data_IF_500195319864
#
_entry.id   IF_500195319864
#
_cell.length_a   1.000
_cell.length_b   1.000
_cell.length_c   1.000
_cell.angle_alpha   90.00
_cell.angle_beta   90.00
_cell.angle_gamma   90.00
#
_symmetry.space_group_name_H-M   'P 1'
#
loop_
_entity.id
_entity.type
_entity.pdbx_description
1 polymer ?
#
# COMPACT_ATOMS: atom_id res chain seq x y z
N UNK A 1 0.25 -20.36 3.00
CA UNK A 1 -0.77 -20.28 3.59
C UNK A 1 -0.98 -18.97 4.46
N UNK A 2 -0.43 -18.27 5.21
CA UNK A 2 -0.06 -17.29 5.39
C UNK A 2 -0.40 -16.03 4.84
N UNK A 3 0.29 -15.85 3.62
CA UNK A 3 -0.21 -14.48 2.95
C UNK A 3 -0.99 -14.58 2.49
N UNK A 4 -1.52 -15.71 2.02
CA UNK A 4 -3.35 -15.69 1.76
C UNK A 4 -4.17 -14.93 2.71
N UNK A 5 -3.89 -15.31 3.66
CA UNK A 5 -4.72 -15.08 4.76
C UNK A 5 -4.78 -13.52 4.52
N UNK A 6 -3.33 -13.32 4.58
CA UNK A 6 -3.11 -11.65 5.05
C UNK A 6 -3.69 -10.68 3.66
N UNK A 7 -3.47 -10.96 2.74
CA UNK A 7 -4.11 -10.74 1.16
C UNK A 7 -5.62 -10.33 1.53
N UNK A 8 -6.26 -11.30 2.23
CA UNK A 8 -7.77 -11.50 2.05
C UNK A 8 -7.89 -10.64 3.04
N UNK A 9 -7.40 -10.57 4.65
CA UNK A 9 -7.68 -9.52 5.81
C UNK A 9 -7.47 -8.26 5.06
N UNK A 10 -6.33 -7.87 4.48
CA UNK A 10 -6.30 -6.40 4.00
C UNK A 10 -6.93 -6.01 2.69
N UNK A 11 -7.92 -6.81 2.17
CA UNK A 11 -8.73 -6.84 1.25
C UNK A 11 -9.98 -6.61 1.58
N UNK A 12 -9.98 -6.89 2.62
CA UNK A 12 -11.82 -6.68 3.77
C UNK A 12 -11.52 -5.63 3.87
N UNK A 13 -10.56 -5.38 4.63
CA UNK A 13 -10.16 -4.14 5.67
C UNK A 13 -10.37 -3.05 4.93
N UNK A 14 -9.61 -3.02 3.83
CA UNK A 14 -9.15 -2.11 2.65
C UNK A 14 -10.69 -1.77 1.99
N UNK A 15 -11.53 -2.52 1.57
CA UNK A 15 -13.49 -2.34 1.13
C UNK A 15 -13.64 -1.60 2.35
N UNK A 16 -13.68 -2.68 3.73
CA UNK A 16 -14.44 -1.08 4.60
C UNK A 16 -14.22 0.01 4.96
N UNK A 17 -12.73 0.12 4.69
CA UNK A 17 -11.92 1.55 5.26
C UNK A 17 -12.54 2.53 3.89
N UNK A 18 -11.94 1.96 2.96
CA UNK A 18 -12.42 2.33 1.82
C UNK A 18 -14.22 2.86 1.31
N UNK A 19 -14.85 2.23 1.64
CA UNK A 19 -16.26 1.98 1.69
C UNK A 19 -17.06 3.47 2.80
N UNK A 20 -16.97 2.86 3.79
CA UNK A 20 -16.81 4.26 5.18
C UNK A 20 -16.37 5.29 4.77
N UNK A 21 -15.20 5.20 4.29
CA UNK A 21 -14.06 6.70 4.14
C UNK A 21 -14.52 7.43 3.05
N UNK A 22 -15.18 6.77 1.78
CA UNK A 22 -15.95 7.38 0.79
C UNK A 22 -17.29 7.81 0.67
N UNK A 23 -18.31 7.76 2.10
CA UNK A 23 -19.83 7.56 1.83
C UNK A 23 -19.98 8.61 2.88
N UNK A 24 -18.52 8.89 3.71
CA UNK A 24 -18.93 9.86 4.26
C UNK A 24 -19.00 11.48 3.77
N UNK A 25 -18.10 11.51 2.82
CA UNK A 25 -17.70 13.02 1.97
C UNK A 25 -18.71 12.84 1.49
N UNK A 26 -19.14 11.70 0.57
CA UNK A 26 -20.28 11.77 -0.38
C UNK A 26 -22.10 12.19 0.35
N UNK A 27 -22.30 11.67 1.45
CA UNK A 27 -23.38 11.78 2.16
C UNK A 27 -23.93 13.05 3.06
N UNK A 28 -22.47 13.43 3.73
CA UNK A 28 -22.24 14.14 4.73
C UNK A 28 -20.97 15.43 4.29
N UNK A 29 -20.87 16.11 2.88
CA UNK A 29 -19.65 16.93 2.53
C UNK A 29 -19.52 18.09 3.12
N UNK A 30 -20.88 18.69 3.93
CA UNK A 30 -21.16 19.31 4.71
C UNK A 30 -20.56 19.57 6.17
N UNK A 31 -20.16 17.91 6.56
CA UNK A 31 -19.04 18.49 7.91
C UNK A 31 -17.75 18.54 7.71
N UNK A 32 -17.27 18.85 6.30
CA UNK A 32 -15.90 19.13 6.43
C UNK A 32 -15.85 20.73 5.51
N UNK A 33 -16.62 20.83 4.98
CA UNK A 33 -16.62 22.83 4.49
C UNK A 33 -18.02 22.90 3.85
N UNK A 34 -18.81 24.06 4.06
CA UNK A 34 -19.97 24.60 3.70
C UNK A 34 -20.09 25.26 2.10
N UNK A 35 -18.13 25.15 1.29
CA UNK A 35 -17.91 25.50 0.23
C UNK A 35 -18.47 24.80 -1.13
N UNK A 36 -18.95 25.30 -1.39
CA UNK A 36 -20.00 24.14 -2.95
C UNK A 36 -18.60 23.76 -3.96
N UNK A 37 -17.58 24.88 -4.01
CA UNK A 37 -16.46 24.75 -5.07
C UNK A 37 -15.79 23.78 -4.26
N UNK A 38 -15.80 23.40 -3.41
CA UNK A 38 -14.70 22.28 -2.45
C UNK A 38 -15.59 21.27 -2.68
N UNK A 39 -16.78 20.99 -2.31
CA UNK A 39 -16.80 19.93 -2.51
C UNK A 39 -17.35 19.08 -3.82
N UNK A 40 -17.51 19.58 -4.35
CA UNK A 40 -17.39 19.87 -6.16
C UNK A 40 -16.23 19.10 -7.19
N UNK A 41 -15.02 19.73 -6.16
CA UNK A 41 -13.94 18.88 -6.77
C UNK A 41 -13.36 17.92 -5.35
N UNK A 42 -13.84 17.80 -4.51
CA UNK A 42 -13.96 16.72 -3.70
C UNK A 42 -14.47 15.58 -4.01
N UNK A 43 -15.85 15.48 -4.63
CA UNK A 43 -16.53 14.79 -5.31
C UNK A 43 -16.09 13.88 -7.07
N UNK A 44 -14.91 14.63 -7.34
CA UNK A 44 -14.12 14.38 -8.54
C UNK A 44 -13.17 13.54 -8.12
N UNK A 45 -12.32 13.07 -7.17
CA UNK A 45 -11.54 12.86 -6.43
C UNK A 45 -12.12 11.05 -5.51
N UNK A 46 -13.07 10.88 -5.34
CA UNK A 46 -13.74 10.26 -4.62
C UNK A 46 -13.49 8.89 -5.10
N UNK A 47 -13.30 8.81 -6.18
CA UNK A 47 -12.67 7.69 -7.14
C UNK A 47 -11.83 7.13 -6.50
N UNK A 48 -10.89 7.79 -7.39
CA UNK A 48 -9.00 7.57 -7.05
C UNK A 48 -9.21 7.24 -5.38
N UNK A 49 -9.30 8.09 -4.21
CA UNK A 49 -9.33 7.80 -3.25
C UNK A 49 -9.87 6.44 -2.94
N UNK A 50 -10.93 5.64 -3.00
CA UNK A 50 -11.22 4.37 -2.92
C UNK A 50 -10.48 3.49 -3.00
N UNK A 51 -9.92 3.76 -4.84
CA UNK A 51 -9.11 2.58 -5.43
C UNK A 51 -8.08 2.87 -4.17
N UNK A 52 -6.98 3.49 -4.08
CA UNK A 52 -6.30 4.05 -3.45
C UNK A 52 -6.36 3.32 -1.74
N UNK A 53 -7.48 3.58 -1.20
CA UNK A 53 -7.54 3.13 0.12
C UNK A 53 -7.86 1.20 0.46
N UNK A 54 -8.33 0.91 -0.92
CA UNK A 54 -8.79 -0.32 -0.81
C UNK A 54 -7.29 -1.29 -0.57
N UNK A 55 -6.63 -0.61 -1.34
CA UNK A 55 -5.16 -1.26 -1.22
C UNK A 55 -4.18 -1.07 0.21
N UNK A 56 -4.57 0.00 0.99
CA UNK A 56 -3.65 0.41 1.59
C UNK A 56 -3.57 -0.46 2.92
N UNK A 57 -4.29 -1.26 3.54
CA UNK A 57 -4.33 -2.20 4.27
C UNK A 57 -3.52 -3.70 4.09
N UNK A 58 -3.82 -3.93 2.78
CA UNK A 58 -2.64 -4.98 2.44
C UNK A 58 -1.40 -4.44 2.16
N UNK A 59 -0.73 -3.14 1.69
CA UNK A 59 -0.14 -3.19 1.00
C UNK A 59 1.14 -2.37 2.52
N UNK A 60 0.39 -2.26 3.53
CA UNK A 60 0.81 -1.42 4.92
C UNK A 60 1.22 -3.02 5.38
N UNK A 61 0.13 -3.91 5.35
CA UNK A 61 0.61 -5.21 6.29
C UNK A 61 1.99 -6.04 5.25
N UNK A 62 1.67 -6.13 4.10
CA UNK A 62 2.92 -6.58 3.11
C UNK A 62 4.49 -5.87 3.73
N UNK A 63 4.61 -4.33 3.76
CA UNK A 63 5.64 -4.07 4.11
C UNK A 63 5.65 -4.26 5.64
N UNK A 64 5.06 -4.39 6.49
CA UNK A 64 5.38 -4.78 7.82
C UNK A 64 5.84 -5.97 7.58
N UNK A 65 5.49 -7.02 7.00
CA UNK A 65 6.11 -8.62 6.86
C UNK A 65 7.38 -8.12 6.49
N UNK A 66 7.85 -7.33 5.10
CA UNK A 66 8.84 -7.53 4.56
C UNK A 66 10.29 -6.86 5.70
N UNK A 67 9.43 -6.03 6.49
CA UNK A 67 10.13 -5.20 7.74
C UNK A 67 10.36 -6.43 8.85
N UNK A 68 9.44 -7.09 9.31
CA UNK A 68 9.57 -8.41 10.47
C UNK A 68 10.53 -9.08 9.43
N UNK A 69 10.75 -9.35 8.37
CA UNK A 69 11.83 -10.02 7.95
C UNK A 69 13.20 -10.06 7.35
N UNK A 70 13.37 -8.36 8.06
CA UNK A 70 14.21 -8.09 8.24
C UNK A 70 14.88 -7.33 6.64
N UNK A 71 14.30 -7.06 5.18
CA UNK A 71 14.61 -7.21 4.44
C UNK A 71 14.50 -5.36 3.82
N UNK A 72 15.04 -4.87 4.86
CA UNK A 72 15.16 -3.25 4.67
C UNK A 72 16.02 -2.66 3.31
N UNK A 73 16.86 -3.39 2.71
CA UNK A 73 17.22 -2.87 1.98
C UNK A 73 16.76 -2.73 0.59
N UNK A 74 15.88 -3.96 0.04
CA UNK A 74 14.89 -3.87 -0.66
C UNK A 74 13.52 -2.90 -0.59
N UNK A 75 13.21 -2.87 0.94
CA UNK A 75 12.25 -1.99 1.11
C UNK A 75 12.46 -0.32 0.68
N UNK A 76 13.95 -0.04 1.67
CA UNK A 76 14.39 1.23 1.05
C UNK A 76 14.51 1.86 -0.64
N UNK A 77 15.39 0.76 -0.93
CA UNK A 77 15.38 1.01 -2.65
C UNK A 77 14.19 1.01 -3.66
N UNK A 78 13.14 -0.08 -3.46
CA UNK A 78 11.69 -0.13 -3.91
C UNK A 78 10.77 1.70 -3.30
N UNK A 79 10.87 1.82 -2.30
CA UNK A 79 10.39 3.03 -1.58
C UNK A 79 11.01 4.56 -1.98
N UNK A 80 12.17 3.95 -2.28
CA UNK A 80 13.28 5.76 -2.99
C UNK A 80 12.56 5.48 -4.25
N UNK A 81 12.33 4.29 -5.07
CA UNK A 81 12.61 4.27 -6.84
C UNK A 81 11.07 4.72 -6.70
N UNK A 82 10.01 4.23 -5.84
CA UNK A 82 8.69 4.43 -6.01
C UNK A 82 8.49 6.16 -5.74
N UNK A 83 9.28 6.66 -5.05
CA UNK A 83 8.79 8.17 -4.73
C UNK A 83 9.73 9.01 -5.73
N UNK A 84 10.65 8.72 -6.26
CA UNK A 84 11.28 9.38 -7.69
C UNK A 84 10.33 9.23 -9.31
N UNK A 85 9.87 8.11 -9.18
CA UNK A 85 9.19 7.91 -10.65
C UNK A 85 8.08 8.49 -10.28
N UNK A 86 7.26 8.55 -9.31
CA UNK A 86 5.99 8.59 -8.32
C UNK A 86 6.01 10.44 -8.46
N UNK A 87 6.70 11.10 -8.12
CA UNK A 87 7.57 12.79 -7.82
C UNK A 87 7.33 13.08 -9.64
N UNK A 88 8.54 12.10 -10.37
CA UNK A 88 8.10 12.75 -11.81
C UNK A 88 7.19 12.46 -12.74
N UNK A 89 6.37 11.58 -12.58
CA UNK A 89 4.96 11.57 -13.04
C UNK A 89 3.95 12.50 -12.42
N UNK A 90 4.12 13.23 -11.30
CA UNK A 90 3.12 14.09 -10.71
C UNK A 90 3.90 15.28 -11.41
N UNK A 91 4.90 15.54 -11.36
CA UNK A 91 5.90 16.32 -12.49
C UNK A 91 5.24 16.69 -13.55
N UNK A 92 5.04 15.81 -14.33
CA UNK A 92 4.57 15.85 -15.45
C UNK A 92 2.80 15.91 -15.58
N UNK A 93 2.14 15.35 -14.80
CA UNK A 93 0.92 15.55 -14.84
C UNK A 93 0.57 17.11 -13.96
N UNK A 94 1.72 17.86 -13.37
CA UNK A 94 1.03 18.92 -13.18
C UNK A 94 1.58 20.26 -14.19
N UNK A 95 2.68 19.54 -14.87
CA UNK A 95 2.84 20.15 -16.23
C UNK A 95 1.88 20.30 -17.64
N UNK A 96 1.18 19.45 -17.57
CA UNK A 96 -0.11 19.10 -18.73
C UNK A 96 -1.07 19.58 -18.21
N UNK A 97 -1.14 19.98 -16.82
CA UNK A 97 -2.76 21.07 -16.16
C UNK A 97 -3.65 20.19 -15.74
N UNK A 98 -3.09 18.97 -15.46
CA UNK A 98 -4.24 17.76 -15.42
C UNK A 98 -4.89 17.70 -13.63
N UNK A 99 -4.77 19.05 -12.99
CA UNK A 99 -5.43 19.66 -12.19
C UNK A 99 -5.66 18.12 -11.07
N UNK A 100 -6.43 18.87 -9.81
CA UNK A 100 -6.43 17.48 -8.85
C UNK A 100 -6.57 16.61 -8.74
N UNK A 101 -8.00 16.03 -9.97
CA UNK A 101 -7.90 14.22 -10.00
C UNK A 101 -6.60 13.84 -10.44
N UNK A 102 -5.87 14.24 -11.73
CA UNK A 102 -4.98 13.84 -12.19
C UNK A 102 -3.99 13.74 -11.10
N UNK A 103 -3.97 14.33 -10.16
CA UNK A 103 -2.42 13.94 -8.64
C UNK A 103 -3.15 12.60 -8.01
N UNK A 104 -4.61 12.70 -7.87
CA UNK A 104 -5.17 11.61 -7.14
C UNK A 104 -5.10 10.31 -7.71
N UNK A 105 -5.10 10.36 -9.27
CA UNK A 105 -4.91 8.89 -9.84
C UNK A 105 -3.12 8.70 -9.89
N UNK A 106 -1.98 9.69 -10.12
CA UNK A 106 -1.23 9.27 -10.08
C UNK A 106 -0.74 8.48 -8.61
N UNK A 107 -1.36 9.06 -7.57
CA UNK A 107 -1.16 8.67 -6.02
C UNK A 107 -1.91 7.31 -5.86
N UNK A 108 -2.74 6.89 -7.01
CA UNK A 108 -3.14 5.35 -6.61
C UNK A 108 -2.83 4.86 -7.23
N UNK A 109 -1.85 4.89 -8.26
CA UNK A 109 -0.79 4.17 -9.19
C UNK A 109 0.14 3.82 -8.20
N UNK A 110 0.59 5.03 -7.33
CA UNK A 110 1.81 4.76 -6.88
C UNK A 110 1.30 4.01 -5.55
N UNK A 111 0.33 4.02 -4.99
CA UNK A 111 -0.17 2.81 -3.67
C UNK A 111 -0.22 1.64 -4.35
N UNK A 112 -0.23 1.12 -5.87
CA UNK A 112 -0.63 0.27 -6.44
C UNK A 112 0.50 -0.51 -6.97
N UNK A 113 1.50 0.68 -7.41
CA UNK A 113 2.93 -0.13 -7.33
C UNK A 113 3.72 -0.53 -6.35
N UNK A 114 3.10 -0.04 -5.46
CA UNK A 114 3.99 -0.38 -4.09
C UNK A 114 3.54 -1.81 -3.56
N UNK A 115 2.15 -1.91 -3.57
CA UNK A 115 1.37 -3.42 -3.04
C UNK A 115 2.29 -4.75 -4.07
N UNK A 116 2.37 -3.81 -5.40
CA UNK A 116 2.50 -4.70 -6.63
C UNK A 116 3.86 -5.41 -6.38
N UNK A 117 4.76 -4.48 -5.81
CA UNK A 117 6.22 -4.72 -5.59
C UNK A 117 6.62 -5.47 -4.48
N UNK A 118 5.74 -5.45 -3.41
CA UNK A 118 5.81 -6.00 -2.07
C UNK A 118 5.43 -7.54 -2.44
N UNK A 119 4.03 -7.27 -2.87
CA UNK A 119 3.55 -8.93 -3.24
C UNK A 119 4.53 -9.58 -4.11
N UNK A 120 5.07 -9.26 -5.13
CA UNK A 120 6.15 -9.90 -5.80
C UNK A 120 7.00 -10.16 -5.16
N UNK A 121 8.13 -9.18 -4.22
CA UNK A 121 9.03 -9.80 -3.50
C UNK A 121 8.44 -11.18 -2.22
N UNK A 122 7.48 -10.86 -1.93
CA UNK A 122 6.87 -11.75 -1.02
C UNK A 122 6.34 -13.39 -1.47
N UNK A 123 6.23 -13.23 -2.53
CA UNK A 123 5.55 -14.50 -3.77
C UNK A 123 6.85 -14.85 -4.46
N UNK A 124 7.96 -14.06 -4.54
CA UNK A 124 9.00 -14.39 -5.06
C UNK A 124 10.08 -15.79 -4.30
N UNK A 125 10.71 -16.95 -4.76
CA UNK A 125 10.98 -17.93 -4.62
C UNK A 125 12.24 -17.78 -3.33
N UNK A 126 12.89 -16.28 -3.82
CA UNK A 126 13.86 -16.22 -2.69
C UNK A 126 12.86 -15.33 -1.66
N UNK A 127 11.93 -15.54 -1.16
CA UNK A 127 11.38 -14.55 -0.29
C UNK A 127 11.16 -15.26 1.01
N UNK A 128 11.55 -14.22 1.97
CA UNK A 128 11.37 -14.88 3.66
C UNK A 128 10.97 -16.17 3.91
N UNK A 129 9.75 -16.52 3.38
CA UNK A 129 9.41 -17.83 3.92
C UNK A 129 9.13 -18.86 3.35
N UNK A 130 10.75 -19.01 2.36
CA UNK A 130 11.73 -20.04 1.77
C UNK A 130 12.89 -20.30 2.62
N UNK A 131 12.92 -19.44 3.37
CA UNK A 131 14.49 -19.37 4.28
C UNK A 131 13.96 -20.47 5.17
N UNK A 132 14.48 -21.82 4.86
CA UNK A 132 14.02 -23.10 6.13
C UNK A 132 15.25 -22.63 7.10
N UNK A 133 16.18 -21.68 6.90
CA UNK A 133 17.64 -21.64 8.24
C UNK A 133 16.49 -21.22 9.35
N UNK A 134 15.24 -20.71 9.70
CA UNK A 134 15.01 -20.76 10.99
C UNK A 134 14.90 -21.87 11.54
N UNK A 135 14.74 -23.43 11.15
CA UNK A 135 14.91 -24.28 11.99
C UNK A 135 16.30 -25.16 12.05
N UNK A 136 17.44 -24.45 12.87
CA UNK A 136 18.41 -25.25 13.05
C UNK A 136 18.12 -25.35 14.55
N UNK A 137 17.86 -26.52 14.97
CA UNK A 137 17.78 -26.72 16.44
C UNK A 137 19.46 -26.87 17.08
N UNK A 138 19.80 -26.19 16.93
CA UNK A 138 21.37 -26.24 17.26
C UNK A 138 21.04 -25.88 18.70
N UNK A 139 21.65 -26.62 19.66
CA UNK A 139 22.06 -26.71 20.85
C UNK A 139 20.85 -27.58 22.17
N UNK A 140 21.41 -29.18 21.56
CA UNK A 140 21.24 -30.05 23.01
C UNK A 140 22.10 -31.17 22.48
N UNK A 141 23.00 -31.09 22.31
CA UNK A 141 24.28 -32.52 22.31
C UNK A 141 25.65 -31.80 22.13
N UNK A 142 25.68 -31.75 23.33
CA UNK A 142 26.99 -31.28 24.33
C UNK A 142 26.83 -31.37 25.96
N UNK A 143 26.43 -32.98 26.05
CA UNK A 143 27.08 -33.43 27.38
C UNK A 143 25.89 -34.30 28.19
N UNK A 144 27.18 -35.70 26.57
CA UNK A 144 26.42 -37.00 27.45
C UNK A 144 27.89 -37.71 26.92
N UNK A 145 29.03 -37.31 27.49
CA UNK A 145 30.32 -38.48 27.06
C UNK A 145 30.98 -37.72 28.28
#
# INVERSE_FOLDING_TARGET
>A
MLLKSLVIIGAITGLTLGAIGTSVPRFFPNLFTTDRMVIGEMHKVLIPYFIALMVTPATHSLEGTLLAGRDLRFLSLSMGGCFCLGGLLLLLICSRGSGLPGCWWALTGFQWARFSLALQRLISPSGLLYNEDFYQPGYIKAEAT
#
